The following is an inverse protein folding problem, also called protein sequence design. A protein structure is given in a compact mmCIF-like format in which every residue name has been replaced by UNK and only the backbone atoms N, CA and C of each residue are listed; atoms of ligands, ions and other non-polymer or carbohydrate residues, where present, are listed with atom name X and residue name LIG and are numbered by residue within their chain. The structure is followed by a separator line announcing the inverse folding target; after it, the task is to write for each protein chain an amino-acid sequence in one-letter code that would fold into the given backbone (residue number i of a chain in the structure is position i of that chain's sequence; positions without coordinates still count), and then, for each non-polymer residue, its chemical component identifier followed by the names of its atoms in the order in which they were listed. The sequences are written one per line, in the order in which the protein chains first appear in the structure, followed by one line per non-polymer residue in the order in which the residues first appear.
data_IF_226036977568
#
_entry.id   IF_226036977568
#
_cell.length_a   1.000
_cell.length_b   1.000
_cell.length_c   1.000
_cell.angle_alpha   90.00
_cell.angle_beta   90.00
_cell.angle_gamma   90.00
#
_symmetry.space_group_name_H-M   'P 1'
#
loop_
_entity.id
_entity.type
_entity.pdbx_description
1 polymer ?
#
# COMPACT_ATOMS: atom_id res chain seq x y z
N UNK A 1 2.30 -19.79 0.42
CA UNK A 1 2.27 -20.10 -1.04
C UNK A 1 3.39 -19.64 -2.12
N UNK A 2 4.00 -19.38 -2.73
CA UNK A 2 5.57 -18.80 -3.53
C UNK A 2 5.34 -17.91 -5.12
N UNK A 3 4.16 -17.90 -5.16
CA UNK A 3 3.75 -18.30 -7.03
C UNK A 3 3.28 -16.91 -7.43
N UNK A 4 3.06 -15.83 -7.08
CA UNK A 4 2.60 -14.82 -7.76
C UNK A 4 3.23 -13.33 -7.55
N UNK A 5 4.96 -13.24 -7.83
CA UNK A 5 5.61 -12.18 -7.72
C UNK A 5 5.89 -11.54 -9.10
N UNK A 6 6.39 -12.31 -10.20
CA UNK A 6 6.66 -12.28 -10.94
C UNK A 6 5.97 -11.24 -12.36
N UNK A 7 4.54 -11.62 -12.39
CA UNK A 7 3.44 -10.68 -13.13
C UNK A 7 3.02 -9.51 -12.61
N UNK A 8 3.19 -8.85 -11.53
CA UNK A 8 2.78 -8.10 -10.97
C UNK A 8 3.71 -6.62 -11.48
N UNK A 9 4.64 -6.91 -11.62
CA UNK A 9 5.96 -6.39 -11.91
C UNK A 9 5.44 -5.11 -13.42
N UNK A 10 4.96 -5.92 -13.88
CA UNK A 10 4.93 -5.39 -15.67
C UNK A 10 3.50 -5.13 -16.05
N UNK A 11 2.87 -5.16 -14.62
CA UNK A 11 1.38 -4.42 -15.01
C UNK A 11 1.48 -2.97 -14.56
N UNK A 12 2.28 -2.57 -13.68
CA UNK A 12 2.12 -1.21 -12.79
C UNK A 12 2.88 -0.22 -14.20
N UNK A 13 3.63 -0.60 -15.02
CA UNK A 13 4.04 0.55 -15.70
C UNK A 13 3.48 1.03 -16.99
N UNK A 14 2.11 0.50 -17.48
CA UNK A 14 1.74 0.43 -18.52
C UNK A 14 0.66 1.57 -18.79
N UNK A 15 -0.10 1.89 -17.71
CA UNK A 15 -1.38 3.16 -17.68
C UNK A 15 -1.06 4.38 -17.47
N UNK A 16 -1.32 5.15 -18.67
CA UNK A 16 -0.88 7.03 -17.77
C UNK A 16 -1.69 7.24 -19.13
N UNK A 17 -2.91 8.27 -18.98
CA UNK A 17 -3.78 9.09 -19.74
C UNK A 17 -4.84 9.81 -19.59
N UNK A 18 -4.81 11.25 -19.72
CA UNK A 18 -4.91 12.31 -18.94
C UNK A 18 -6.39 12.65 -17.82
N UNK A 19 -6.93 11.74 -17.48
CA UNK A 19 -7.99 11.82 -16.38
C UNK A 19 -8.70 10.48 -15.81
N UNK A 20 -8.54 9.90 -16.48
CA UNK A 20 -8.14 8.28 -15.65
C UNK A 20 -6.51 8.59 -14.94
N UNK A 21 -5.89 8.71 -15.90
CA UNK A 21 -4.17 9.26 -15.35
C UNK A 21 -4.12 9.75 -14.57
N UNK A 22 -4.58 10.68 -13.68
CA UNK A 22 -4.95 11.00 -11.99
C UNK A 22 -4.90 9.89 -11.32
N UNK A 23 -6.10 9.60 -11.27
CA UNK A 23 -6.67 8.06 -10.72
C UNK A 23 -5.48 6.97 -10.57
N UNK A 24 -5.15 6.79 -11.93
CA UNK A 24 -4.48 5.54 -11.92
C UNK A 24 -3.09 5.90 -11.39
N UNK A 25 -2.91 7.21 -11.48
CA UNK A 25 -1.35 7.23 -10.81
C UNK A 25 -1.56 7.48 -9.56
N UNK A 26 -2.43 7.83 -8.67
CA UNK A 26 -2.86 7.75 -7.45
C UNK A 26 -3.40 6.26 -7.09
N UNK A 27 -4.07 5.28 -7.62
CA UNK A 27 -4.20 3.70 -7.15
C UNK A 27 -2.93 3.16 -7.99
N UNK A 28 -2.05 3.70 -8.98
CA UNK A 28 -0.79 3.42 -9.02
C UNK A 28 0.60 3.75 -7.46
N UNK A 29 0.22 4.56 -7.46
CA UNK A 29 1.02 5.01 -5.86
C UNK A 29 0.70 4.30 -4.45
N UNK A 30 -0.50 4.31 -4.73
CA UNK A 30 -0.69 2.99 -3.33
C UNK A 30 -0.94 1.89 -3.51
N UNK A 31 -0.86 1.19 -5.20
CA UNK A 31 -0.17 -0.12 -5.22
C UNK A 31 1.28 0.04 -4.86
N UNK A 32 1.96 0.54 -5.24
CA UNK A 32 3.18 0.35 -5.06
C UNK A 32 3.35 0.84 -3.53
N UNK A 33 2.96 1.76 -2.77
CA UNK A 33 2.40 1.65 -1.19
C UNK A 33 2.30 0.44 -0.43
N UNK A 34 1.53 -0.63 -0.72
CA UNK A 34 0.42 -1.68 -0.39
C UNK A 34 1.96 -2.51 -0.96
N UNK A 35 2.40 -2.86 -1.71
CA UNK A 35 3.43 -3.18 -2.09
C UNK A 35 4.83 -3.39 -1.59
N UNK A 36 5.47 -2.21 -1.08
CA UNK A 36 5.73 -1.83 -0.29
C UNK A 36 6.05 -2.30 1.33
N UNK A 37 4.55 -2.41 1.94
CA UNK A 37 4.33 -2.93 2.96
C UNK A 37 4.42 -4.17 3.08
N UNK A 38 3.99 -5.02 2.10
CA UNK A 38 3.83 -6.42 2.07
C UNK A 38 5.03 -7.07 2.13
N UNK A 39 6.07 -6.60 1.92
CA UNK A 39 7.54 -6.79 1.78
C UNK A 39 7.91 -6.23 2.94
N UNK A 40 7.63 -5.32 3.40
CA UNK A 40 8.46 -5.24 4.79
C UNK A 40 7.50 -6.08 6.35
N UNK A 41 6.44 -6.28 6.10
CA UNK A 41 5.65 -7.34 6.81
C UNK A 41 6.03 -8.53 6.94
N UNK A 42 6.58 -8.90 5.30
CA UNK A 42 7.64 -10.51 5.05
C UNK A 42 9.04 -10.18 5.69
N UNK A 43 9.85 -9.04 5.84
CA UNK A 43 10.81 -9.04 5.88
C UNK A 43 10.89 -9.02 8.14
N UNK A 44 9.74 -8.92 8.27
CA UNK A 44 9.88 -8.74 9.88
C UNK A 44 9.44 -10.15 10.62
N UNK A 45 9.08 -11.03 9.66
CA UNK A 45 8.54 -12.52 10.01
C UNK A 45 10.25 -13.34 9.81
N UNK A 46 10.91 -12.93 8.70
CA UNK A 46 12.06 -13.69 8.63
C UNK A 46 13.16 -13.80 8.81
N UNK A 47 13.44 -12.42 9.74
CA UNK A 47 14.52 -12.59 10.54
C UNK A 47 15.63 -11.62 10.89
N UNK A 48 17.04 -10.65 10.57
CA UNK A 48 17.75 -10.23 11.00
C UNK A 48 17.80 -8.63 10.67
N UNK A 49 17.12 -8.09 9.60
CA UNK A 49 16.45 -6.93 9.36
C UNK A 49 14.94 -6.58 10.08
N UNK A 50 14.60 -7.61 10.71
CA UNK A 50 13.10 -6.95 11.28
C UNK A 50 12.99 -6.18 12.63
N UNK A 51 13.97 -5.51 12.86
CA UNK A 51 14.13 -4.08 13.39
C UNK A 51 14.23 -2.77 12.42
N UNK A 52 14.65 -3.27 11.16
CA UNK A 52 14.49 -2.03 10.39
C UNK A 52 13.45 -2.07 9.39
N UNK A 53 12.64 -3.44 9.52
CA UNK A 53 11.65 -3.16 8.11
C UNK A 53 10.46 -2.92 9.27
N UNK A 54 10.66 -3.34 10.68
CA UNK A 54 9.70 -2.81 11.60
C UNK A 54 9.54 -1.14 12.21
N UNK A 55 10.90 -0.80 12.12
CA UNK A 55 11.01 0.69 11.61
C UNK A 55 10.42 1.93 10.75
N UNK A 56 10.89 1.19 9.50
CA UNK A 56 10.28 1.32 8.22
C UNK A 56 8.91 1.21 8.19
N UNK A 57 8.46 0.45 8.45
CA UNK A 57 6.25 0.57 8.91
C UNK A 57 5.96 1.52 9.72
N UNK A 58 6.53 1.80 10.81
CA UNK A 58 6.42 2.46 11.48
C UNK A 58 6.76 3.76 11.11
N UNK A 59 7.37 4.41 10.28
CA UNK A 59 7.32 5.20 9.78
C UNK A 59 6.50 5.77 8.77
N UNK A 60 6.12 5.05 8.11
CA UNK A 60 4.82 4.75 7.03
C UNK A 60 3.61 5.36 7.60
N UNK A 61 3.23 4.12 8.92
CA UNK A 61 2.39 4.60 9.74
C UNK A 61 2.06 6.00 10.06
N UNK A 62 3.19 6.24 10.85
CA UNK A 62 3.37 8.28 11.21
C UNK A 62 2.86 8.89 9.87
N UNK A 63 3.74 8.66 8.89
CA UNK A 63 3.44 9.52 7.94
C UNK A 63 1.92 9.58 7.20
N UNK A 64 1.31 8.44 7.30
CA UNK A 64 -0.10 8.63 7.00
C UNK A 64 -1.04 9.18 7.85
N UNK A 65 -0.42 9.21 9.40
CA UNK A 65 -1.13 9.99 10.42
C UNK A 65 -1.00 11.40 10.22
N UNK A 66 0.00 11.70 9.65
CA UNK A 66 -0.07 13.73 9.88
C UNK A 66 -0.23 13.51 8.24
N UNK A 67 -1.19 13.21 7.40
CA UNK A 67 -1.92 13.58 6.31
C UNK A 67 -3.11 14.62 6.64
N UNK A 68 -3.09 15.85 5.80
CA UNK A 68 -4.22 16.55 5.79
C UNK A 68 -5.49 16.19 5.63
N UNK A 69 -6.31 16.58 6.30
CA UNK A 69 -7.84 15.97 5.79
C UNK A 69 -7.90 15.35 4.52
N UNK A 70 -7.92 16.59 3.55
CA UNK A 70 -8.13 16.54 2.06
C UNK A 70 -7.16 15.50 0.88
N UNK A 71 -6.33 15.41 1.49
CA UNK A 71 -4.68 14.31 1.08
C UNK A 71 -5.58 12.67 1.49
N UNK A 72 -5.85 13.01 3.14
CA UNK A 72 -6.23 11.56 3.49
C UNK A 72 -7.49 11.01 3.20
N UNK A 73 -8.70 11.87 2.80
CA UNK A 73 -10.00 11.39 1.62
C UNK A 73 -9.59 10.68 0.30
N UNK A 74 -8.28 11.37 -0.46
CA UNK A 74 -8.27 11.01 -1.68
C UNK A 74 -7.74 9.78 -1.51
N UNK A 75 -6.97 9.46 -1.03
CA UNK A 75 -5.70 8.27 -0.23
C UNK A 75 -6.69 7.18 0.24
N UNK A 76 -7.29 7.55 0.61
CA UNK A 76 -8.85 6.51 1.21
C UNK A 76 -9.70 5.90 -0.15
N UNK A 77 -10.02 7.26 -0.50
CA UNK A 77 -10.80 6.79 -1.85
C UNK A 77 -10.02 6.30 -3.06
N UNK A 78 -8.13 6.51 -3.16
CA UNK A 78 -7.39 5.12 -4.09
C UNK A 78 -7.38 3.53 -3.71
N UNK A 79 -7.61 3.84 -2.26
CA UNK A 79 -7.16 2.52 -1.10
C UNK A 79 -8.69 1.74 -1.27
N UNK A 80 -9.86 1.86 -1.50
CA UNK A 80 -11.29 1.38 -1.94
C UNK A 80 -11.12 1.30 -3.19
N UNK A 81 -10.64 2.33 -4.03
CA UNK A 81 -10.64 1.50 -5.84
C UNK A 81 -10.07 0.36 -6.07
N UNK A 82 -8.32 0.53 -5.29
CA UNK A 82 -7.71 -0.62 -5.33
C UNK A 82 -7.87 -2.05 -4.45
N UNK A 83 -8.89 -1.98 -3.31
CA UNK A 83 -9.34 -2.91 -2.22
C UNK A 83 -10.37 -3.85 -3.40
N UNK A 84 -11.48 -2.80 -4.21
CA UNK A 84 -12.35 -3.20 -4.98
C UNK A 84 -11.89 -4.23 -6.28
N UNK A 85 -10.49 -3.72 -6.67
CA UNK A 85 -10.02 -4.48 -7.49
C UNK A 85 -9.29 -5.84 -7.72
N UNK A 86 -8.87 -5.63 -6.14
CA UNK A 86 -8.25 -7.13 -5.67
C UNK A 86 -8.71 -7.77 -4.57
N UNK A 87 -9.94 -8.46 -4.69
CA UNK A 87 -11.04 -8.73 -4.27
C UNK A 87 -10.08 -9.93 -3.28
N UNK A 88 -9.18 -10.71 -3.49
CA UNK A 88 -8.99 -11.97 -2.71
C UNK A 88 -7.97 -11.13 -1.54
N UNK A 89 -7.47 -9.69 -1.78
CA UNK A 89 -6.46 -9.07 -0.37
C UNK A 89 -7.38 -8.34 -0.16
N UNK A 90 -8.25 -7.60 -0.79
CA UNK A 90 -9.22 -6.17 -0.20
C UNK A 90 -9.77 -6.19 1.13
N UNK A 91 -9.67 -7.16 2.35
CA UNK A 91 -9.81 -6.75 3.84
C UNK A 91 -8.08 -6.70 4.03
N UNK A 92 -6.75 -7.28 4.09
CA UNK A 92 -5.81 -6.83 4.17
C UNK A 92 -5.52 -5.37 4.01
N UNK A 93 -6.03 -4.75 2.41
CA UNK A 93 -5.74 -3.70 1.97
C UNK A 93 -6.44 -2.33 2.55
N UNK A 94 -7.68 -2.52 3.48
CA UNK A 94 -8.34 -1.81 4.37
C UNK A 94 -7.68 -1.86 5.88
N UNK A 95 -6.79 -2.78 5.89
CA UNK A 95 -6.56 -2.74 6.86
C UNK A 95 -4.73 -2.40 7.30
N UNK A 96 -4.60 -1.98 6.25
CA UNK A 96 -3.06 -0.84 6.13
C UNK A 96 -3.07 -0.01 6.42
N UNK A 97 -3.99 1.08 6.68
CA UNK A 97 -4.08 2.52 7.24
C UNK A 97 -3.63 2.07 8.63
N UNK A 98 -4.63 1.21 9.17
CA UNK A 98 -4.16 0.83 10.75
C UNK A 98 -3.35 0.03 11.20
N UNK A 99 -2.81 -1.14 10.47
CA UNK A 99 -1.62 -1.86 10.63
C UNK A 99 -0.59 -1.52 11.48
N UNK A 100 -0.34 -0.01 11.34
CA UNK A 100 0.98 0.19 11.87
C UNK A 100 0.60 1.04 13.24
N UNK A 101 0.21 0.23 14.31
CA UNK A 101 0.12 0.91 15.66
C UNK A 101 -0.59 1.98 15.79
N UNK A 102 -1.21 2.36 14.80
CA UNK A 102 -1.99 3.57 15.33
C UNK A 102 -3.45 3.71 15.95
N UNK A 103 -3.28 3.38 17.38
CA UNK A 103 -4.41 4.23 18.01
C UNK A 103 -5.04 5.17 17.93
N UNK A 104 -6.31 5.51 17.13
CA UNK A 104 -6.73 6.54 17.08
C UNK A 104 -7.82 6.57 18.27
#
# INVERSE_FOLDING_TARGET
MPWKHAEWQHRVVSSVSGKGEVVLREDGVVRALLAAVAILEDLVKVGPDSHMALSALKEIGFELSEMESEKTRRFFEALERVAAAERDRAAWIRDVPSAPGIDV
#
